data_IF_235352968819
#
_entry.id   IF_235352968819
#
_cell.length_a   1.000
_cell.length_b   1.000
_cell.length_c   1.000
_cell.angle_alpha   90.00
_cell.angle_beta   90.00
_cell.angle_gamma   90.00
#
_symmetry.space_group_name_H-M   'P 1'
#
loop_
_entity.id
_entity.type
_entity.pdbx_description
1 polymer ?
#
# COMPACT_ATOMS: atom_id res chain seq x y z
N UNK A 1 -4.47 18.50 2.21
CA UNK A 1 -5.75 18.20 0.47
C UNK A 1 -4.38 17.03 0.44
N UNK A 2 -4.90 15.64 1.03
CA UNK A 2 -4.19 14.70 0.11
C UNK A 2 -3.56 14.72 -1.02
N UNK A 3 -2.68 14.65 -1.59
CA UNK A 3 -2.26 14.37 -2.93
C UNK A 3 -1.95 12.85 -3.10
N UNK A 4 -2.98 12.32 -3.19
CA UNK A 4 -2.73 10.41 -3.51
C UNK A 4 -2.09 10.91 -5.31
N UNK A 5 -2.70 11.19 -5.75
CA UNK A 5 -2.44 10.45 -7.78
C UNK A 5 -1.31 11.72 -7.81
N UNK A 6 0.09 11.29 -7.03
CA UNK A 6 1.01 12.03 -6.62
C UNK A 6 2.50 10.83 -7.75
N UNK A 7 3.71 11.40 -8.27
CA UNK A 7 4.56 10.49 -8.58
C UNK A 7 5.26 9.89 -7.00
N UNK A 8 4.92 10.74 -6.27
CA UNK A 8 5.58 10.81 -5.00
C UNK A 8 5.81 9.08 -4.47
N UNK A 9 4.01 8.51 -4.47
CA UNK A 9 3.68 7.42 -3.90
C UNK A 9 3.83 6.51 -4.88
N UNK A 10 4.57 6.18 -6.19
CA UNK A 10 5.11 5.37 -6.85
C UNK A 10 6.75 5.16 -6.86
N UNK A 11 6.89 3.60 -6.19
CA UNK A 11 8.21 3.25 -6.46
C UNK A 11 8.58 2.20 -7.38
N UNK A 12 9.46 2.22 -8.05
CA UNK A 12 9.85 0.98 -9.35
C UNK A 12 11.40 0.69 -8.63
N UNK A 13 11.39 -0.74 -9.35
CA UNK A 13 13.00 -1.79 -9.09
C UNK A 13 12.66 -1.70 -7.08
N UNK A 14 11.73 -1.39 -6.48
CA UNK A 14 11.75 -1.99 -4.99
C UNK A 14 11.86 -3.61 -4.79
N UNK A 15 12.85 -3.97 -4.07
CA UNK A 15 13.16 -5.18 -3.25
C UNK A 15 12.60 -4.93 -1.67
N UNK A 16 11.77 -5.75 -1.97
CA UNK A 16 10.89 -6.34 -0.48
C UNK A 16 11.19 -7.93 0.27
N UNK A 17 11.12 -8.20 1.19
CA UNK A 17 11.38 -9.55 1.99
C UNK A 17 10.38 -10.33 1.90
N UNK A 18 8.72 -9.78 2.24
CA UNK A 18 8.27 -10.61 2.79
C UNK A 18 6.92 -9.53 1.75
N UNK A 19 5.71 -10.36 1.90
CA UNK A 19 4.01 -9.60 1.50
C UNK A 19 3.77 -8.86 2.21
N UNK A 20 3.84 -8.75 3.62
CA UNK A 20 3.95 -7.93 5.06
C UNK A 20 4.67 -6.86 4.53
N UNK A 21 5.83 -6.54 4.10
CA UNK A 21 7.04 -5.80 4.13
C UNK A 21 6.43 -4.62 2.64
N UNK A 22 5.65 -5.66 1.67
CA UNK A 22 5.35 -5.06 0.39
C UNK A 22 4.19 -4.09 0.96
N UNK A 23 3.27 -4.35 1.66
CA UNK A 23 1.98 -4.10 2.30
C UNK A 23 2.08 -2.76 2.96
N UNK A 24 2.96 -3.01 3.96
CA UNK A 24 3.44 -1.92 4.81
C UNK A 24 4.12 -0.63 3.85
N UNK A 25 4.56 -0.85 3.55
CA UNK A 25 4.69 0.36 2.30
C UNK A 25 4.26 0.73 1.33
N UNK A 26 3.13 0.06 0.23
CA UNK A 26 2.32 0.11 -0.26
C UNK A 26 1.32 1.46 0.65
N UNK A 27 0.96 0.68 1.60
CA UNK A 27 0.03 1.57 2.74
C UNK A 27 1.11 2.85 3.50
N UNK A 28 2.14 2.71 4.16
CA UNK A 28 2.73 3.88 4.55
C UNK A 28 2.79 5.35 3.70
N UNK A 29 2.62 5.10 1.95
CA UNK A 29 2.75 6.29 1.05
C UNK A 29 1.35 6.24 0.94
N UNK A 30 0.10 6.12 1.53
CA UNK A 30 -1.23 6.36 1.18
C UNK A 30 -0.77 7.18 2.84
N UNK A 31 -0.33 6.69 3.84
CA UNK A 31 0.02 7.77 5.42
C UNK A 31 0.28 8.56 5.30
N UNK A 32 1.68 9.06 4.29
CA UNK A 32 2.40 9.80 3.93
C UNK A 32 2.19 10.85 3.49
N UNK A 33 0.69 10.49 2.74
CA UNK A 33 0.54 11.50 1.64
C UNK A 33 -0.97 11.72 2.12
N UNK A 34 -1.29 11.73 3.89
CA UNK A 34 -2.43 12.03 4.17
C UNK A 34 -3.74 11.68 3.95
N UNK A 35 -4.11 10.54 3.22
CA UNK A 35 -4.93 9.74 2.88
C UNK A 35 -5.49 9.02 3.52
N UNK A 36 -5.05 8.12 4.52
CA UNK A 36 -5.56 7.44 5.22
C UNK A 36 -4.52 7.62 6.39
N UNK A 37 -4.59 6.79 7.83
CA UNK A 37 -4.48 6.97 9.11
C UNK A 37 -3.49 5.42 9.27
N UNK A 38 -2.27 5.34 10.32
CA UNK A 38 -1.74 4.06 10.17
C UNK A 38 -2.57 2.87 10.41
N UNK A 39 -3.64 2.92 11.00
CA UNK A 39 -4.37 2.03 11.06
C UNK A 39 -5.28 1.23 10.27
N UNK A 40 -5.29 1.70 9.29
CA UNK A 40 -5.54 1.09 7.78
C UNK A 40 -4.36 0.09 6.97
N UNK A 41 -3.29 0.68 7.60
CA UNK A 41 -2.32 -0.75 7.06
C UNK A 41 -2.48 -1.99 7.52
N UNK A 42 -3.73 -3.18 7.04
CA UNK A 42 -3.36 -4.24 7.60
C UNK A 42 -2.97 -5.32 6.41
N UNK A 43 -2.41 -6.27 7.08
CA UNK A 43 -1.87 -7.68 6.39
C UNK A 43 -3.18 -8.67 5.70
N UNK A 44 -3.52 -8.47 4.63
CA UNK A 44 -4.18 -9.26 4.00
C UNK A 44 -3.95 -9.88 2.30
N UNK A 45 -3.97 -10.86 2.14
CA UNK A 45 -3.97 -11.00 0.65
C UNK A 45 -4.66 -10.69 -0.32
N UNK A 46 -4.67 -9.85 -1.37
CA UNK A 46 -5.62 -8.94 -2.11
C UNK A 46 -5.01 -9.45 -4.03
N UNK A 47 -4.08 -10.29 -4.06
CA UNK A 47 -3.81 -11.01 -5.46
C UNK A 47 -4.98 -11.40 -6.03
N UNK A 48 -4.61 -10.69 -7.25
CA UNK A 48 -5.31 -10.52 -8.56
C UNK A 48 -5.09 -11.92 -9.21
N UNK A 49 -3.82 -11.98 -9.92
CA UNK A 49 -3.34 -12.94 -10.83
C UNK A 49 -2.24 -12.17 -11.08
N UNK A 50 -1.25 -12.50 -12.17
CA UNK A 50 -0.34 -11.67 -13.33
C UNK A 50 0.78 -10.97 -12.59
N UNK A 51 0.95 -11.28 -11.19
CA UNK A 51 2.14 -10.27 -9.96
C UNK A 51 1.20 -9.13 -9.73
N UNK A 52 -0.21 -8.69 -10.08
CA UNK A 52 -1.33 -7.55 -9.29
C UNK A 52 -1.67 -8.28 -7.96
N UNK A 53 -1.57 -7.13 -6.82
CA UNK A 53 -2.13 -6.91 -5.83
C UNK A 53 -2.85 -5.68 -5.52
N UNK A 54 -3.97 -5.58 -4.94
CA UNK A 54 -4.75 -4.32 -4.74
C UNK A 54 -5.19 -4.60 -3.26
N UNK A 55 -3.92 -4.53 -2.37
CA UNK A 55 -3.93 -4.03 -1.01
C UNK A 55 -5.04 -3.10 -0.09
N UNK A 56 -6.38 -3.33 0.45
CA UNK A 56 -7.03 -2.28 1.08
C UNK A 56 -7.25 -2.75 2.31
N UNK A 57 -7.99 -2.27 3.17
CA UNK A 57 -8.65 -2.53 4.35
C UNK A 57 -9.90 -3.25 4.21
N UNK A 58 -10.15 -4.10 5.71
CA UNK A 58 -11.67 -4.53 5.03
C UNK A 58 -12.53 -4.03 6.42
N UNK A 59 -13.73 -3.95 5.69
CA UNK A 59 -14.64 -3.02 6.63
C UNK A 59 -15.42 -3.71 8.08
N UNK A 60 -14.07 -4.82 8.82
CA UNK A 60 -14.69 -4.90 9.79
C UNK A 60 -13.68 -3.94 10.90
#
# INVERSE_FOLDING_TARGET
MSELFSNDNIFLNVNVNSQNEAIEKAGKALVDSGAVTDAYIQVVSTFMGNGLAIPHGTDD
#
